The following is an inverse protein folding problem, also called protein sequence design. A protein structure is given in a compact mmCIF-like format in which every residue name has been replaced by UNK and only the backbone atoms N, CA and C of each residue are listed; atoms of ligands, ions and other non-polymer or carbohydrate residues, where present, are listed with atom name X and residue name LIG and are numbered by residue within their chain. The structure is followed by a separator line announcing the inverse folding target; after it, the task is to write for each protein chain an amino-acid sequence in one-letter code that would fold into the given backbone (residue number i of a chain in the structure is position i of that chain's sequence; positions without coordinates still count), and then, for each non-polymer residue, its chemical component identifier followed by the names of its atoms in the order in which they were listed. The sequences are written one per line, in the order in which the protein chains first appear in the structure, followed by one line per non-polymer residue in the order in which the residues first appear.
data_IF_062960959439
#
_entry.id   IF_062960959439
#
_cell.length_a   1.000
_cell.length_b   1.000
_cell.length_c   1.000
_cell.angle_alpha   90.00
_cell.angle_beta   90.00
_cell.angle_gamma   90.00
#
_symmetry.space_group_name_H-M   'P 1'
#
loop_
_entity.id
_entity.type
_entity.pdbx_description
1 polymer ?
#
# COMPACT_ATOMS: atom_id res chain seq x y z
N UNK A 1 11.54 -7.04 -0.55
CA UNK A 1 11.34 -6.39 -2.07
C UNK A 1 10.59 -4.66 -1.34
N UNK A 2 11.16 -3.88 -1.66
CA UNK A 2 10.74 -2.56 -1.81
C UNK A 2 10.02 -1.89 -2.78
N UNK A 3 8.37 -1.53 -2.44
CA UNK A 3 7.55 -0.60 -3.34
C UNK A 3 7.57 0.51 -2.71
N UNK A 4 8.04 1.38 -3.85
CA UNK A 4 8.09 2.66 -3.85
C UNK A 4 6.79 3.47 -4.18
N UNK A 5 5.75 3.86 -3.65
CA UNK A 5 4.61 4.24 -4.25
C UNK A 5 4.15 5.37 -4.98
N UNK A 6 5.23 6.43 -4.65
CA UNK A 6 5.21 7.54 -5.26
C UNK A 6 5.16 7.06 -7.37
N UNK A 7 6.23 5.95 -7.43
CA UNK A 7 6.12 5.36 -8.39
C UNK A 7 4.90 5.76 -9.30
N UNK A 8 3.85 5.23 -8.58
CA UNK A 8 2.33 5.26 -8.94
C UNK A 8 2.00 6.61 -9.27
N UNK A 9 2.70 7.27 -8.88
CA UNK A 9 2.14 9.43 -8.37
C UNK A 9 2.61 9.86 -7.10
N UNK A 10 2.32 11.22 -7.17
CA UNK A 10 2.11 11.60 -5.37
C UNK A 10 0.87 11.55 -4.93
N UNK A 11 -0.13 11.63 -5.82
CA UNK A 11 -1.32 12.12 -5.47
C UNK A 11 -2.35 10.58 -5.89
N UNK A 12 -2.43 9.94 -4.99
CA UNK A 12 -2.99 8.32 -5.03
C UNK A 12 -4.22 8.24 -4.48
N UNK A 13 -5.40 8.74 -5.60
CA UNK A 13 -6.21 8.87 -4.86
C UNK A 13 -7.17 7.87 -6.04
N UNK A 14 -8.66 7.76 -5.84
CA UNK A 14 -9.41 6.54 -6.40
C UNK A 14 -9.83 5.47 -6.84
N UNK A 15 -10.38 4.92 -6.60
CA UNK A 15 -10.57 3.10 -6.72
C UNK A 15 -9.88 2.98 -7.56
N UNK A 16 -10.49 3.25 -8.65
CA UNK A 16 -10.28 2.78 -10.33
C UNK A 16 -8.29 3.17 -10.18
N UNK A 17 -7.64 3.74 -10.13
CA UNK A 17 -6.63 3.64 -10.31
C UNK A 17 -5.72 3.17 -9.36
N UNK A 18 -6.22 2.76 -8.23
CA UNK A 18 -5.41 2.10 -7.16
C UNK A 18 -5.76 0.44 -7.96
N UNK A 19 -6.84 0.08 -8.39
CA UNK A 19 -6.79 -0.94 -9.23
C UNK A 19 -6.16 -1.69 -9.98
N UNK A 20 -5.57 -0.13 -11.04
CA UNK A 20 -4.66 -0.28 -12.15
C UNK A 20 -3.68 -0.32 -11.59
N UNK A 21 -3.37 0.42 -10.65
CA UNK A 21 -1.97 0.45 -10.35
C UNK A 21 -1.32 -1.47 -9.52
N UNK A 22 -2.73 -2.02 -9.01
CA UNK A 22 -2.30 -3.15 -8.53
C UNK A 22 -2.17 -4.20 -9.47
N UNK A 23 -3.04 -4.25 -10.22
CA UNK A 23 -2.65 -4.75 -11.36
C UNK A 23 -1.63 -5.21 -12.21
N UNK A 24 -1.10 -3.55 -12.66
CA UNK A 24 0.20 -3.54 -12.81
C UNK A 24 1.51 -3.94 -12.48
N UNK A 25 1.03 -3.93 -10.92
CA UNK A 25 2.11 -4.25 -10.28
C UNK A 25 2.97 -5.78 -9.75
N UNK A 26 1.20 -6.94 -10.16
CA UNK A 26 1.60 -7.98 -9.72
C UNK A 26 1.82 -8.91 -10.60
N UNK A 27 2.82 -8.66 -11.72
CA UNK A 27 3.77 -9.53 -12.30
C UNK A 27 4.77 -9.18 -11.77
N UNK A 28 5.30 -8.45 -10.84
CA UNK A 28 6.47 -8.05 -10.31
C UNK A 28 6.43 -9.00 -8.89
N UNK A 29 5.37 -9.41 -8.23
CA UNK A 29 5.16 -9.61 -7.15
C UNK A 29 5.52 -11.21 -7.58
N UNK A 30 5.12 -11.69 -8.29
CA UNK A 30 5.49 -13.34 -8.84
C UNK A 30 6.75 -13.97 -8.40
N UNK A 31 7.71 -12.93 -8.01
CA UNK A 31 9.20 -13.25 -7.79
C UNK A 31 9.90 -13.19 -6.17
N UNK A 32 8.69 -12.66 -5.42
CA UNK A 32 8.72 -12.82 -4.22
C UNK A 32 9.04 -14.32 -3.18
N UNK A 33 9.78 -14.11 -2.49
CA UNK A 33 10.53 -15.45 -1.93
C UNK A 33 9.31 -15.75 -0.61
N UNK A 34 9.02 -17.21 -0.38
CA UNK A 34 8.08 -17.06 0.91
C UNK A 34 8.58 -16.54 2.06
N UNK A 35 10.10 -16.20 2.60
CA UNK A 35 9.58 -15.36 3.60
C UNK A 35 10.08 -14.22 3.35
N UNK A 36 10.38 -13.35 2.48
CA UNK A 36 10.70 -12.18 1.95
C UNK A 36 9.38 -11.25 2.63
N UNK A 37 10.00 -9.64 3.31
CA UNK A 37 9.45 -8.94 3.49
C UNK A 37 9.07 -7.82 2.32
N UNK A 38 7.76 -7.52 2.74
CA UNK A 38 7.54 -6.53 1.69
C UNK A 38 7.46 -5.06 1.54
N UNK A 39 8.37 -4.14 1.55
CA UNK A 39 8.10 -2.63 2.17
C UNK A 39 7.54 -1.98 1.11
N UNK A 40 6.74 -1.33 1.91
CA UNK A 40 5.98 -0.36 1.56
C UNK A 40 6.01 0.82 1.75
N UNK A 41 6.87 1.54 0.81
CA UNK A 41 7.51 3.27 1.20
C UNK A 41 6.51 4.29 0.50
N UNK A 42 6.29 4.94 1.31
CA UNK A 42 5.13 6.26 1.24
C UNK A 42 5.95 7.72 1.29
N UNK A 43 7.45 7.65 1.18
CA UNK A 43 7.96 8.88 0.79
C UNK A 43 7.84 9.12 -0.74
N UNK A 44 7.60 10.74 -0.20
CA UNK A 44 7.32 11.45 -1.67
C UNK A 44 5.62 11.65 -1.91
N UNK A 45 4.90 10.82 -0.98
CA UNK A 45 3.46 10.84 -1.62
C UNK A 45 2.79 11.72 -0.31
N UNK A 46 2.60 13.03 -1.64
CA UNK A 46 1.70 13.87 -0.89
C UNK A 46 0.26 13.56 -0.59
N UNK A 47 -0.91 12.57 -1.18
CA UNK A 47 -1.90 12.40 -0.67
C UNK A 47 -1.95 10.69 -0.84
N UNK A 48 -2.99 10.16 -0.15
CA UNK A 48 -2.87 8.96 -0.05
C UNK A 48 -4.33 8.67 0.29
N UNK A 49 -5.12 8.31 -0.38
CA UNK A 49 -6.86 7.98 -0.28
C UNK A 49 -7.56 6.68 0.13
N UNK A 50 -8.48 6.65 0.75
CA UNK A 50 -8.71 5.62 1.44
C UNK A 50 -9.07 4.42 0.17
N UNK A 51 -9.71 5.15 -0.72
CA UNK A 51 -10.09 4.34 -1.58
C UNK A 51 -9.25 3.64 -2.66
N UNK A 52 -8.06 4.24 -2.92
CA UNK A 52 -6.53 3.59 -3.55
C UNK A 52 -6.21 3.09 -2.57
N UNK A 53 -6.39 2.91 -1.35
CA UNK A 53 -5.22 1.80 -0.34
C UNK A 53 -6.17 1.09 -0.03
N UNK A 54 -7.21 1.10 -0.19
CA UNK A 54 -8.25 0.03 -0.66
C UNK A 54 -7.73 -1.15 -1.54
N UNK A 55 -7.91 -0.63 -2.52
CA UNK A 55 -7.28 -1.22 -3.94
C UNK A 55 -6.20 -2.06 -3.55
N UNK A 56 -4.89 -1.09 -3.11
CA UNK A 56 -3.39 -1.35 -4.00
C UNK A 56 -3.46 -2.37 -1.97
N UNK A 57 -3.32 -1.30 -1.24
CA UNK A 57 -2.61 -2.02 0.33
C UNK A 57 -3.56 -3.09 0.55
N UNK A 58 -4.38 -2.72 0.96
CA UNK A 58 -5.42 -4.19 1.56
C UNK A 58 -5.15 -5.13 0.75
N UNK A 59 -5.35 -4.79 -0.77
CA UNK A 59 -4.92 -6.42 -1.98
C UNK A 59 -3.85 -6.73 -1.27
N UNK A 60 -2.65 -6.32 -1.32
CA UNK A 60 -1.40 -6.77 -1.01
C UNK A 60 -1.20 -7.30 0.76
N UNK A 61 -2.26 -6.87 1.35
CA UNK A 61 -2.33 -7.67 2.55
C UNK A 61 -2.57 -9.10 2.63
N UNK A 62 -3.71 -9.14 1.82
CA UNK A 62 -4.61 -10.30 1.57
C UNK A 62 -3.73 -11.51 0.84
N UNK A 63 -2.81 -10.93 -0.12
CA UNK A 63 -1.76 -11.86 -0.22
C UNK A 63 -0.10 -11.99 0.86
N UNK A 64 0.26 -10.94 1.30
CA UNK A 64 1.44 -11.46 2.45
C UNK A 64 1.20 -11.39 3.23
N UNK A 65 0.05 -11.26 3.94
CA UNK A 65 -0.22 -10.59 5.21
C UNK A 65 0.83 -9.69 6.11
N UNK A 66 1.38 -10.26 6.97
CA UNK A 66 2.05 -9.98 8.48
C UNK A 66 3.89 -9.43 7.59
N UNK A 67 3.98 -10.09 6.21
CA UNK A 67 5.00 -9.58 5.76
C UNK A 67 5.14 -8.55 5.06
N UNK A 68 4.06 -7.73 5.40
CA UNK A 68 4.00 -6.47 4.59
C UNK A 68 4.40 -5.13 5.66
N UNK A 69 5.36 -4.26 5.62
CA UNK A 69 5.95 -3.79 6.37
C UNK A 69 5.62 -2.01 6.01
N UNK A 70 5.14 -1.03 6.43
CA UNK A 70 5.31 0.36 6.05
C UNK A 70 6.46 1.12 6.54
N UNK A 71 6.88 1.78 5.69
CA UNK A 71 7.90 3.02 5.55
C UNK A 71 7.67 4.49 5.11
N UNK A 72 8.22 5.43 6.54
CA UNK A 72 8.00 6.86 5.77
C UNK A 72 6.87 6.80 6.15
N UNK A 73 5.41 6.62 6.91
CA UNK A 73 4.10 6.95 7.17
C UNK A 73 3.72 7.73 7.60
N UNK A 74 5.10 9.48 7.96
CA UNK A 74 4.68 11.00 8.75
C UNK A 74 3.68 11.48 8.43
N UNK A 75 3.69 11.37 7.40
CA UNK A 75 2.48 13.22 5.93
C UNK A 75 1.09 12.30 6.43
N UNK A 76 0.65 13.50 6.88
CA UNK A 76 -0.53 13.53 7.62
C UNK A 76 -1.82 12.61 6.72
N UNK A 77 -1.84 12.71 5.56
CA UNK A 77 -2.67 12.05 4.83
C UNK A 77 -2.57 10.61 4.67
N UNK A 78 -1.13 10.18 4.75
CA UNK A 78 -0.93 9.20 4.41
C UNK A 78 -1.03 8.28 5.98
N UNK A 79 -1.04 8.96 6.81
CA UNK A 79 -1.23 8.52 8.73
C UNK A 79 -2.53 8.38 8.62
N UNK A 80 -3.76 9.41 8.08
CA UNK A 80 -5.05 9.44 8.04
C UNK A 80 -5.42 8.69 7.95
N UNK A 81 -5.09 8.20 6.33
CA UNK A 81 -5.88 6.79 5.53
C UNK A 81 -5.21 5.45 5.98
N UNK A 82 -4.38 5.51 6.82
CA UNK A 82 -3.84 4.22 7.47
C UNK A 82 -4.63 4.01 9.00
N UNK A 83 -4.94 4.69 9.03
CA UNK A 83 -5.90 4.81 10.58
C UNK A 83 -7.02 4.09 10.54
N UNK A 84 -7.82 4.81 9.11
CA UNK A 84 -8.88 4.54 8.76
C UNK A 84 -8.75 2.95 8.42
N UNK A 85 -8.34 2.41 7.62
CA UNK A 85 -7.86 1.11 6.70
C UNK A 85 -7.55 0.21 8.05
N UNK A 86 -7.04 0.93 8.85
CA UNK A 86 -7.00 -0.35 10.20
C UNK A 86 -8.12 -0.49 10.49
N UNK A 87 -9.26 0.70 10.97
CA UNK A 87 -10.46 0.10 11.90
C UNK A 87 -11.25 -0.04 10.60
N UNK A 88 -11.79 0.32 9.77
CA UNK A 88 -12.80 -0.67 8.67
C UNK A 88 -12.18 -1.83 8.34
N UNK A 89 -11.00 -2.51 8.38
CA UNK A 89 -10.84 -3.91 8.29
C UNK A 89 -10.04 -4.51 9.43
N UNK A 90 -10.59 -3.89 10.39
CA UNK A 90 -9.99 -4.51 11.99
C UNK A 90 -8.88 -5.46 11.81
N UNK A 91 -7.44 -4.57 11.14
CA UNK A 91 -6.60 -4.87 11.04
C UNK A 91 -5.10 -3.96 12.18
N UNK A 92 -4.32 -4.38 12.16
CA UNK A 92 -2.85 -3.23 12.55
C UNK A 92 -1.93 -3.83 11.19
N UNK A 93 -1.25 -2.42 10.81
CA UNK A 93 -0.10 -2.40 9.43
C UNK A 93 1.20 -2.55 10.84
N UNK A 94 1.94 -3.33 9.79
CA UNK A 94 3.47 -3.89 10.88
C UNK A 94 3.97 -1.89 10.18
#
# INVERSE_FOLDING_TARGET
MTIYLKKFGTLLSGRMLGKEAFSAFLPSLKDVKDSEKIEVDFEGVDVFSPSWGDEFLISLLEKFGDRVVLKNTKNPSVKSTLEFLERINKIKFN
#
